data_IF_234354455738
#
_entry.id   IF_234354455738
#
_cell.length_a   1.000
_cell.length_b   1.000
_cell.length_c   1.000
_cell.angle_alpha   90.00
_cell.angle_beta   90.00
_cell.angle_gamma   90.00
#
_symmetry.space_group_name_H-M   'P 1'
#
loop_
_entity.id
_entity.type
_entity.pdbx_description
1 polymer ?
#
# COMPACT_ATOMS: atom_id res chain seq x y z
N UNK A 1 -8.19 4.43 7.62
CA UNK A 1 -9.44 5.00 8.34
C UNK A 1 -10.07 6.36 7.50
N UNK A 2 -11.35 5.98 7.66
CA UNK A 2 -12.24 7.77 6.45
C UNK A 2 -11.86 8.34 7.65
N UNK A 3 -11.10 9.52 6.58
CA UNK A 3 -10.92 10.93 7.92
C UNK A 3 -11.29 12.10 7.18
N UNK A 4 -12.36 13.21 8.10
CA UNK A 4 -12.65 13.79 7.57
C UNK A 4 -11.44 15.02 6.31
N UNK A 5 -12.18 16.00 5.57
CA UNK A 5 -11.14 16.66 4.74
C UNK A 5 -10.21 17.33 5.48
N UNK A 6 -8.66 16.75 5.70
CA UNK A 6 -7.80 17.98 6.51
C UNK A 6 -8.07 19.03 5.81
N UNK A 7 -7.56 20.29 7.21
CA UNK A 7 -7.48 21.27 6.94
C UNK A 7 -6.15 22.33 7.14
N UNK A 8 -5.44 21.17 8.03
CA UNK A 8 -4.87 21.72 9.04
C UNK A 8 -3.27 20.55 8.90
N UNK A 9 -1.91 20.75 8.93
CA UNK A 9 -0.52 19.93 9.09
C UNK A 9 -1.31 19.51 10.54
N UNK A 10 -1.80 19.62 11.51
CA UNK A 10 -1.48 19.25 12.89
C UNK A 10 -3.22 18.21 12.58
N UNK A 11 -4.31 18.14 11.68
CA UNK A 11 -5.07 17.54 11.42
C UNK A 11 -4.32 16.07 11.01
N UNK A 12 -3.79 16.46 10.10
CA UNK A 12 -2.80 15.21 9.41
C UNK A 12 -2.27 14.18 10.68
N UNK A 13 -1.76 15.30 11.26
CA UNK A 13 -0.37 13.96 12.21
C UNK A 13 -1.90 13.88 13.15
N UNK A 14 -2.68 14.05 13.54
CA UNK A 14 -3.60 13.73 14.65
C UNK A 14 -4.15 12.22 14.21
N UNK A 15 -4.78 12.60 12.61
CA UNK A 15 -4.98 11.23 11.69
C UNK A 15 -3.87 9.90 11.45
N UNK A 16 -2.81 10.54 11.56
CA UNK A 16 -2.12 9.17 11.55
C UNK A 16 -1.53 9.01 12.81
N UNK A 17 -1.37 9.31 13.96
CA UNK A 17 -1.78 9.05 14.88
C UNK A 17 -2.67 8.30 15.33
N UNK A 18 -3.66 8.54 15.47
CA UNK A 18 -5.37 7.70 15.43
C UNK A 18 -5.40 6.56 14.56
N UNK A 19 -4.67 6.35 13.29
CA UNK A 19 -4.82 4.90 13.09
C UNK A 19 -3.60 4.08 13.64
N UNK A 20 -2.56 4.49 13.59
CA UNK A 20 -1.47 3.78 14.20
C UNK A 20 -1.89 3.24 15.44
N UNK A 21 -2.18 3.94 16.70
CA UNK A 21 -2.72 3.51 17.48
C UNK A 21 -3.87 2.65 17.75
N UNK A 22 -5.11 3.07 17.18
CA UNK A 22 -6.17 1.89 16.79
C UNK A 22 -5.90 0.45 16.32
N UNK A 23 -4.65 0.75 15.27
CA UNK A 23 -3.95 -0.80 14.65
C UNK A 23 -3.28 -1.29 15.80
N UNK A 24 -2.82 -0.43 16.69
CA UNK A 24 -1.95 -1.56 18.28
C UNK A 24 -3.05 -2.07 19.13
N UNK A 25 -3.80 -1.64 19.27
CA UNK A 25 -5.19 -1.46 20.21
C UNK A 25 -6.06 -2.97 19.78
N UNK A 26 -6.30 -2.90 18.72
CA UNK A 26 -6.53 -4.12 17.31
C UNK A 26 -6.05 -5.18 17.14
N UNK A 27 -4.71 -5.00 17.81
CA UNK A 27 -3.82 -6.30 17.52
C UNK A 27 -3.64 -6.62 16.32
N UNK A 28 -4.43 -6.04 14.72
CA UNK A 28 -3.92 -7.07 13.95
C UNK A 28 -2.77 -7.56 13.54
N UNK A 29 -2.47 -8.40 12.88
CA UNK A 29 -1.61 -8.79 12.05
C UNK A 29 -0.84 -7.97 11.36
N UNK A 30 0.33 -7.21 11.07
CA UNK A 30 0.56 -6.44 9.98
C UNK A 30 0.85 -7.37 9.04
N UNK A 31 0.45 -6.54 7.79
CA UNK A 31 0.19 -7.17 6.41
C UNK A 31 1.59 -6.31 5.65
N UNK A 32 2.65 -7.18 5.02
CA UNK A 32 3.72 -6.88 4.16
C UNK A 32 2.91 -6.35 2.81
N UNK A 33 3.47 -5.35 2.51
CA UNK A 33 2.91 -4.83 1.04
C UNK A 33 4.03 -4.53 0.60
N UNK A 34 3.58 -4.43 -0.56
CA UNK A 34 4.54 -3.49 -1.69
C UNK A 34 4.24 -2.33 -2.31
N UNK A 35 4.53 -1.18 -2.01
CA UNK A 35 4.14 0.37 -2.16
C UNK A 35 4.97 0.59 -3.60
N UNK A 36 4.29 0.67 -4.62
CA UNK A 36 4.49 1.20 -5.92
C UNK A 36 4.49 2.80 -6.38
N UNK A 37 5.54 3.65 -6.61
CA UNK A 37 5.42 5.09 -6.96
C UNK A 37 5.63 5.74 -7.95
N UNK A 38 4.85 6.03 -9.13
CA UNK A 38 5.17 6.57 -10.41
C UNK A 38 4.06 7.79 -10.49
N UNK A 39 4.52 7.94 -11.98
CA UNK A 39 3.28 9.39 -12.65
C UNK A 39 2.16 9.07 -12.50
N UNK A 40 1.50 7.89 -12.77
CA UNK A 40 0.21 7.70 -13.24
C UNK A 40 -0.41 7.70 -11.01
N UNK A 41 0.54 7.54 -10.43
CA UNK A 41 -0.25 7.26 -8.93
C UNK A 41 0.65 6.29 -8.08
N UNK A 42 0.01 6.43 -7.02
CA UNK A 42 0.78 4.90 -6.04
C UNK A 42 -0.47 3.72 -6.02
N UNK A 43 0.31 2.78 -6.23
CA UNK A 43 -0.43 1.69 -6.30
C UNK A 43 0.37 0.73 -4.98
N UNK A 44 -0.62 -0.13 -4.53
CA UNK A 44 0.19 -1.10 -2.94
C UNK A 44 -0.69 -2.17 -3.51
N UNK A 45 0.48 -3.10 -4.02
CA UNK A 45 0.26 -4.59 -3.71
C UNK A 45 0.51 -5.81 -2.73
N UNK A 46 -0.18 -6.78 -3.06
CA UNK A 46 0.53 -7.98 -1.90
C UNK A 46 1.31 -8.98 -3.15
N UNK A 47 2.34 -9.59 -2.85
CA UNK A 47 2.74 -10.63 -3.34
C UNK A 47 2.35 -12.07 -3.06
N UNK A 48 1.31 -12.45 -3.69
CA UNK A 48 1.60 -13.81 -3.17
C UNK A 48 2.52 -15.14 -4.10
N UNK A 49 3.54 -15.07 -3.02
CA UNK A 49 4.44 -16.36 -3.12
C UNK A 49 3.64 -17.11 -3.47
N UNK A 50 3.29 -17.52 -4.52
CA UNK A 50 2.66 -19.35 -5.34
C UNK A 50 3.43 -19.74 -4.45
N UNK A 51 4.05 -20.72 -3.63
CA UNK A 51 4.99 -21.80 -3.38
C UNK A 51 4.59 -22.80 -4.53
N UNK A 52 5.29 -22.80 -5.44
CA UNK A 52 5.03 -23.83 -6.50
C UNK A 52 5.78 -25.31 -5.93
N UNK A 53 4.70 -25.77 -4.93
CA UNK A 53 4.62 -27.47 -4.86
C UNK A 53 4.65 -28.25 -6.01
N UNK A 54 5.46 -27.95 -6.89
CA UNK A 54 5.45 -28.92 -8.42
C UNK A 54 5.41 -30.08 -7.78
N UNK A 55 3.94 -30.16 -7.68
CA UNK A 55 3.33 -31.90 -7.88
C UNK A 55 3.70 -32.32 -9.17
N UNK A 56 4.58 -33.50 -10.01
CA UNK A 56 4.66 -34.43 -10.87
C UNK A 56 3.11 -34.40 -11.71
N UNK A 57 3.71 -34.63 -13.10
CA UNK A 57 2.68 -35.39 -13.80
C UNK A 57 1.67 -34.50 -14.95
N UNK A 58 2.43 -34.91 -16.16
CA UNK A 58 1.65 -34.84 -17.61
C UNK A 58 1.26 -33.76 -18.45
N UNK A 59 2.21 -33.76 -19.68
CA UNK A 59 2.16 -32.81 -20.79
C UNK A 59 0.33 -32.99 -21.18
N UNK A 60 0.16 -32.17 -21.75
CA UNK A 60 -0.76 -32.01 -23.01
C UNK A 60 -1.34 -30.51 -23.80
N UNK A 61 -0.92 -30.40 -24.66
CA UNK A 61 -1.41 -28.96 -25.70
C UNK A 61 -1.32 -27.59 -25.35
N UNK A 62 -0.83 -27.02 -25.99
CA UNK A 62 -0.74 -25.46 -26.58
C UNK A 62 0.31 -24.04 -26.88
N UNK A 63 0.46 -24.27 -27.58
CA UNK A 63 1.29 -23.58 -28.38
C UNK A 63 1.12 -22.00 -28.38
N UNK A 64 2.25 -21.12 -28.30
CA UNK A 64 2.38 -19.41 -28.28
C UNK A 64 1.35 -18.75 -28.39
N UNK A 65 1.10 -17.81 -27.68
CA UNK A 65 0.96 -16.44 -27.45
C UNK A 65 1.99 -15.52 -26.70
N UNK A 66 2.53 -14.45 -26.85
CA UNK A 66 3.63 -14.30 -26.20
C UNK A 66 3.44 -13.06 -24.39
N UNK A 67 4.42 -13.08 -24.27
CA UNK A 67 4.83 -12.92 -22.71
C UNK A 67 3.39 -12.02 -22.25
N UNK A 68 3.21 -12.70 -20.81
CA UNK A 68 3.37 -12.49 -19.43
C UNK A 68 3.41 -13.46 -18.48
N UNK A 69 4.46 -13.82 -17.63
CA UNK A 69 4.20 -14.23 -16.63
C UNK A 69 3.48 -13.57 -14.97
N UNK A 70 2.15 -13.55 -15.44
CA UNK A 70 1.57 -13.14 -14.44
C UNK A 70 2.08 -13.66 -13.27
N UNK A 71 2.77 -13.23 -12.12
CA UNK A 71 2.80 -13.04 -10.79
C UNK A 71 1.59 -12.78 -10.51
N UNK A 72 0.61 -13.33 -10.09
CA UNK A 72 -0.86 -12.75 -9.44
C UNK A 72 -0.01 -12.01 -8.13
N UNK A 73 0.04 -10.58 -8.73
CA UNK A 73 -0.06 -9.49 -7.85
C UNK A 73 -1.13 -8.91 -7.35
N UNK A 74 -1.39 -9.27 -6.33
CA UNK A 74 -2.64 -8.93 -5.68
C UNK A 74 -2.71 -6.95 -5.40
N UNK A 75 -3.46 -6.70 -6.28
CA UNK A 75 -3.50 -4.86 -5.96
C UNK A 75 -4.79 -5.05 -5.07
N UNK A 76 -4.17 -3.94 -3.74
CA UNK A 76 -5.17 -3.81 -2.53
C UNK A 76 -5.66 -2.24 -2.98
N UNK A 77 -5.09 -1.71 -3.16
CA UNK A 77 -5.35 -0.29 -3.86
C UNK A 77 -4.41 0.39 -4.43
N UNK A 78 -5.38 1.43 -5.77
CA UNK A 78 -4.97 2.36 -6.95
C UNK A 78 -5.16 3.20 -6.61
N UNK A 79 -4.69 4.30 -6.49
CA UNK A 79 -5.22 5.80 -6.68
C UNK A 79 -4.36 6.68 -7.24
N UNK A 80 -4.83 7.34 -8.38
CA UNK A 80 -4.16 7.74 -9.36
C UNK A 80 -3.76 8.78 -8.68
N UNK A 81 -2.21 9.65 -9.33
CA UNK A 81 -2.38 10.71 -8.57
C UNK A 81 -2.59 12.34 -8.35
N UNK A 82 -3.89 12.50 -9.13
CA UNK A 82 -5.01 13.41 -9.56
C UNK A 82 -5.92 13.35 -7.58
N UNK A 83 -5.52 12.41 -7.57
CA UNK A 83 -6.91 11.91 -5.90
C UNK A 83 -6.03 11.99 -4.64
N UNK A 84 -4.70 11.94 -4.87
CA UNK A 84 -3.98 12.15 -3.54
C UNK A 84 -3.92 13.99 -3.31
N UNK A 85 -4.84 13.47 -2.11
CA UNK A 85 -4.76 15.09 -1.85
C UNK A 85 -3.65 15.73 -0.95
N UNK A 86 -2.84 14.35 -0.34
CA UNK A 86 -1.78 14.98 1.00
C UNK A 86 -0.63 13.26 0.77
N UNK A 87 0.34 14.33 1.38
CA UNK A 87 2.11 12.83 1.56
C UNK A 87 2.66 13.21 2.64
N UNK A 88 2.96 12.75 3.78
CA UNK A 88 3.50 13.19 4.95
C UNK A 88 4.16 12.00 5.59
N UNK A 89 5.24 12.58 6.26
CA UNK A 89 5.98 11.07 7.35
C UNK A 89 5.55 11.68 8.75
N UNK A 90 5.27 10.93 9.44
CA UNK A 90 5.73 11.56 11.41
C UNK A 90 6.85 11.95 11.33
N UNK A 91 6.89 13.44 12.33
CA UNK A 91 7.73 13.95 12.62
C UNK A 91 8.68 13.24 13.95
N UNK A 92 8.20 12.35 14.80
CA UNK A 92 8.69 11.54 15.46
C UNK A 92 9.16 9.99 14.99
N UNK A 93 9.04 9.53 13.97
CA UNK A 93 9.57 8.19 13.39
C UNK A 93 9.32 7.93 11.70
N UNK A 94 10.55 8.85 11.06
CA UNK A 94 10.75 8.63 9.81
C UNK A 94 10.39 7.66 8.73
N UNK A 95 10.32 6.47 9.23
CA UNK A 95 9.84 4.92 8.41
C UNK A 95 8.45 5.13 8.46
N UNK A 96 7.47 5.79 8.72
CA UNK A 96 6.44 5.87 8.89
C UNK A 96 5.98 7.09 8.07
N UNK A 97 5.40 6.53 6.82
CA UNK A 97 4.87 7.33 6.06
C UNK A 97 3.46 7.21 5.42
N UNK A 98 2.94 8.36 4.94
CA UNK A 98 1.27 8.15 4.82
C UNK A 98 1.09 8.72 4.23
N UNK A 99 -0.54 8.94 2.92
CA UNK A 99 -1.07 9.70 2.08
C UNK A 99 -2.05 9.34 2.52
N UNK A 100 -3.10 10.59 2.21
CA UNK A 100 -4.50 10.82 1.99
C UNK A 100 -4.88 10.71 0.55
N UNK A 101 -5.92 9.85 0.38
CA UNK A 101 -6.44 9.67 -0.87
C UNK A 101 -7.81 10.16 -0.70
N UNK A 102 -8.67 11.30 -1.85
CA UNK A 102 -9.96 10.89 -2.08
C UNK A 102 -10.43 10.01 -2.75
N UNK A 103 -11.58 8.86 -2.34
CA UNK A 103 -11.82 7.61 -2.68
C UNK A 103 -12.64 7.98 -3.95
N UNK A 104 -12.95 7.66 -5.10
CA UNK A 104 -13.71 8.18 -6.83
C UNK A 104 -15.32 7.84 -6.29
N UNK A 105 -15.54 6.45 -5.60
CA UNK A 105 -17.22 6.57 -5.30
C UNK A 105 -17.84 7.39 -4.48
N UNK A 106 -17.09 7.35 -3.23
CA UNK A 106 -17.48 7.75 -2.06
C UNK A 106 -17.27 9.52 -1.86
N UNK A 107 -16.34 10.25 -2.57
CA UNK A 107 -15.91 11.18 -2.05
C UNK A 107 -14.89 11.37 -0.65
N UNK A 108 -14.67 10.20 0.20
CA UNK A 108 -14.43 10.09 1.17
C UNK A 108 -12.81 9.98 1.33
N UNK A 109 -12.40 10.95 2.41
CA UNK A 109 -10.60 11.17 2.65
C UNK A 109 -10.35 9.98 2.87
N UNK A 110 -9.08 9.17 2.61
CA UNK A 110 -8.66 7.84 2.92
C UNK A 110 -7.27 7.93 3.58
N UNK A 111 -6.62 7.83 5.11
CA UNK A 111 -5.51 8.00 5.18
C UNK A 111 -5.13 6.26 5.21
N UNK A 112 -4.24 6.57 4.54
CA UNK A 112 -2.99 5.17 4.55
C UNK A 112 -1.88 5.60 5.14
N UNK A 113 -1.55 4.56 6.10
CA UNK A 113 -0.50 4.51 6.57
C UNK A 113 0.07 3.51 6.50
N UNK A 114 1.88 3.52 6.38
CA UNK A 114 2.66 2.32 6.04
C UNK A 114 3.96 3.26 6.76
N UNK A 115 4.79 1.31 7.78
CA UNK A 115 5.64 1.50 7.76
C UNK A 115 6.63 0.56 7.51
N UNK A 116 7.91 1.55 7.07
CA UNK A 116 9.15 0.58 6.47
C UNK A 116 9.80 -0.51 7.19
N UNK A 117 10.32 -1.50 6.72
CA UNK A 117 11.20 -2.57 7.24
C UNK A 117 12.66 -2.28 7.32
N UNK A 118 13.27 -1.51 6.48
CA UNK A 118 14.64 -1.13 6.01
C UNK A 118 14.88 0.36 5.87
N UNK A 119 16.27 0.55 6.16
CA UNK A 119 16.52 2.09 5.78
C UNK A 119 15.76 2.62 4.72
N UNK A 120 15.91 3.73 4.81
CA UNK A 120 14.58 5.08 3.86
C UNK A 120 15.52 4.36 2.32
N UNK A 121 15.50 3.93 1.32
CA UNK A 121 15.94 4.11 0.29
C UNK A 121 15.28 4.92 -0.82
N UNK A 122 15.43 5.50 -1.99
CA UNK A 122 15.35 6.69 -2.57
C UNK A 122 14.18 6.02 -3.61
N UNK A 123 13.57 3.95 -3.38
CA UNK A 123 13.06 3.45 -4.24
C UNK A 123 11.56 4.06 -4.82
N UNK A 124 11.60 4.05 -6.21
CA UNK A 124 10.67 4.24 -6.50
C UNK A 124 9.42 2.78 -6.07
N UNK A 125 10.02 1.67 -5.94
CA UNK A 125 9.43 0.50 -5.24
C UNK A 125 9.96 -0.58 -3.93
N UNK A 126 9.22 0.39 -3.09
CA UNK A 126 9.87 0.28 -1.25
C UNK A 126 8.26 -1.05 -0.94
N UNK A 127 8.98 -2.27 -0.03
CA UNK A 127 8.47 -2.96 0.72
C UNK A 127 8.22 -2.57 2.26
N UNK A 128 6.76 -2.54 2.58
CA UNK A 128 6.14 -1.61 3.66
C UNK A 128 5.25 -2.51 4.26
N UNK A 129 5.00 -1.79 5.46
CA UNK A 129 4.11 -3.01 6.27
C UNK A 129 2.24 -1.70 6.28
N UNK A 130 1.41 -2.27 5.77
CA UNK A 130 0.46 -1.44 5.94
C UNK A 130 -0.30 -1.72 7.05
N UNK A 131 -0.40 -0.47 7.82
CA UNK A 131 -1.32 -0.26 9.30
C UNK A 131 -2.92 0.34 9.33
N UNK A 132 -3.24 0.03 7.96
CA UNK A 132 -4.80 0.92 8.07
C UNK A 132 -5.82 -0.75 8.08
#
# INVERSE_FOLDING_TARGET
MDVPRPSSRVEIVAAMRRVRYEFKARGVKKRKVTVDVSTDGVRVTMRTQKRSKKKSGSKLFGRSNKSNCSTETLELMHHPIYRIFYVSHDSSDLKIFSYIARDGATNVFKCNVFKSSKKVCTKTTSNMVLLT
#
